data_IF_535602077992
#
_entry.id   IF_535602077992
#
_cell.length_a   1.000
_cell.length_b   1.000
_cell.length_c   1.000
_cell.angle_alpha   90.00
_cell.angle_beta   90.00
_cell.angle_gamma   90.00
#
_symmetry.space_group_name_H-M   'P 1'
#
loop_
_entity.id
_entity.type
_entity.pdbx_description
1 polymer ?
#
# COMPACT_ATOMS: atom_id res chain seq x y z
N UNK A 1 6.60 9.18 -7.07
CA UNK A 1 6.74 9.50 -5.66
C UNK A 1 7.27 10.58 -5.47
N UNK A 2 6.60 11.01 -4.48
CA UNK A 2 7.00 12.60 -4.37
C UNK A 2 7.95 12.60 -2.81
N UNK A 3 7.59 11.69 -1.99
CA UNK A 3 7.92 12.04 -0.58
C UNK A 3 8.61 10.45 -0.14
N UNK A 4 9.59 10.31 0.82
CA UNK A 4 9.77 9.43 1.75
C UNK A 4 9.26 9.71 2.70
N UNK A 5 8.66 8.61 3.41
CA UNK A 5 8.21 8.86 5.13
C UNK A 5 8.94 7.99 5.34
N UNK A 6 9.55 7.63 7.13
CA UNK A 6 10.33 7.12 7.83
C UNK A 6 9.89 5.93 7.36
N UNK A 7 8.87 5.16 7.13
CA UNK A 7 8.37 4.30 7.08
C UNK A 7 7.63 3.65 5.71
N UNK A 8 7.93 4.25 5.43
CA UNK A 8 7.33 4.21 3.37
C UNK A 8 7.43 5.49 2.59
N UNK A 9 6.28 5.11 1.23
CA UNK A 9 6.54 6.17 0.43
C UNK A 9 5.83 6.65 0.31
N UNK A 10 5.17 7.69 -0.28
CA UNK A 10 3.73 8.23 -0.52
C UNK A 10 3.96 8.77 -1.87
N UNK A 11 3.18 8.53 -2.49
CA UNK A 11 2.48 8.68 -3.64
C UNK A 11 1.33 9.48 -4.43
N UNK A 12 1.67 10.35 -4.86
CA UNK A 12 0.25 11.53 -5.84
C UNK A 12 -0.49 10.84 -6.28
N UNK A 13 -1.71 11.20 -5.54
CA UNK A 13 -2.94 10.67 -6.63
C UNK A 13 -4.25 11.21 -6.09
N UNK A 14 -5.40 11.05 -7.09
CA UNK A 14 -5.99 11.49 -7.04
C UNK A 14 -7.56 10.76 -5.94
N UNK A 15 -8.50 11.08 -5.43
CA UNK A 15 -9.47 10.76 -4.49
C UNK A 15 -9.98 9.39 -6.06
N UNK A 16 -10.56 8.24 -5.17
CA UNK A 16 -10.79 7.06 -6.50
C UNK A 16 -10.22 6.97 -7.31
N UNK A 17 -8.81 6.91 -7.59
CA UNK A 17 -7.52 6.53 -8.26
C UNK A 17 -7.61 5.32 -7.92
N UNK A 18 -7.38 3.89 -8.93
CA UNK A 18 -7.64 2.43 -8.59
C UNK A 18 -6.00 2.17 -8.08
N UNK A 19 -6.22 1.48 -6.97
CA UNK A 19 -5.07 1.01 -6.80
C UNK A 19 -4.53 -0.63 -7.39
N UNK A 20 -3.39 -0.69 -7.87
CA UNK A 20 -3.19 -2.15 -8.52
C UNK A 20 -2.24 -2.68 -8.03
N UNK A 21 -2.25 -3.91 -7.86
CA UNK A 21 -0.74 -5.09 -7.20
C UNK A 21 0.24 -4.78 -8.07
N UNK A 22 1.59 -4.36 -7.12
CA UNK A 22 2.54 -4.14 -7.92
C UNK A 22 3.35 -5.73 -8.50
N UNK A 23 2.98 -6.34 -7.19
CA UNK A 23 3.56 -7.97 -7.99
C UNK A 23 2.23 -9.16 -7.42
N UNK A 24 2.67 -9.96 -8.18
CA UNK A 24 1.77 -11.30 -6.97
C UNK A 24 2.13 -11.83 -6.19
N UNK A 25 0.98 -11.26 -5.43
CA UNK A 25 1.35 -11.68 -3.73
C UNK A 25 -0.37 -12.28 -3.31
N UNK A 26 0.24 -12.99 -1.65
CA UNK A 26 -0.91 -13.44 -0.89
C UNK A 26 -1.80 -11.91 -0.07
N UNK A 27 -3.04 -11.65 0.18
CA UNK A 27 -3.29 -10.80 0.68
C UNK A 27 -3.53 -11.34 2.33
N UNK A 28 -2.23 -10.63 2.97
CA UNK A 28 -2.04 -11.21 4.76
C UNK A 28 -3.06 -10.99 5.32
N UNK A 29 -3.03 -9.60 5.63
CA UNK A 29 -4.23 -8.48 6.19
C UNK A 29 -4.52 -7.37 5.66
N UNK A 30 -5.86 -7.17 6.07
CA UNK A 30 -6.99 -5.77 6.11
C UNK A 30 -7.31 -5.53 7.24
N UNK A 31 -6.41 -4.05 7.35
CA UNK A 31 -6.93 -3.00 8.47
C UNK A 31 -7.21 -1.30 8.35
N UNK A 32 -7.53 -1.21 9.82
CA UNK A 32 -7.55 0.70 9.59
C UNK A 32 -6.97 0.89 10.84
N UNK A 33 -6.49 2.26 10.73
CA UNK A 33 -5.66 2.50 11.14
C UNK A 33 -5.86 4.69 11.04
N UNK A 34 -5.32 5.19 12.43
CA UNK A 34 -5.76 6.51 12.36
C UNK A 34 -4.76 7.32 11.15
N UNK A 35 -3.80 6.34 11.07
CA UNK A 35 -2.43 7.15 10.49
C UNK A 35 -2.35 6.68 8.67
N UNK A 36 -2.67 5.54 8.78
CA UNK A 36 -2.84 4.91 7.32
C UNK A 36 -4.39 4.82 6.67
N UNK A 37 -4.85 5.32 7.29
CA UNK A 37 -6.80 4.62 7.33
C UNK A 37 -6.74 2.96 6.76
N UNK A 38 -7.33 2.90 5.63
CA UNK A 38 -7.96 1.60 5.55
C UNK A 38 -6.49 0.80 4.68
N UNK A 39 -6.01 -0.51 4.79
CA UNK A 39 -4.47 -0.82 4.43
C UNK A 39 -4.38 -2.06 4.40
N UNK A 40 -4.10 -2.54 3.01
CA UNK A 40 -3.59 -3.99 2.40
C UNK A 40 -2.05 -4.22 3.01
N UNK A 41 -2.04 -5.24 3.69
CA UNK A 41 -0.69 -6.16 3.79
C UNK A 41 -0.51 -7.41 2.93
N UNK A 42 0.24 -7.34 2.34
CA UNK A 42 0.61 -8.48 1.37
C UNK A 42 1.81 -8.95 1.23
N UNK A 43 2.20 -9.90 1.22
CA UNK A 43 2.65 -11.34 1.18
C UNK A 43 3.91 -11.61 0.37
N UNK A 44 4.83 -11.21 -0.41
CA UNK A 44 5.50 -11.34 -1.64
C UNK A 44 6.47 -12.86 -1.62
N UNK A 45 6.67 -13.44 -0.36
CA UNK A 45 7.56 -14.62 -0.34
C UNK A 45 8.94 -14.01 -0.27
N UNK A 46 9.32 -15.35 0.19
CA UNK A 46 10.81 -14.63 0.80
C UNK A 46 11.00 -13.55 1.86
N UNK A 47 10.02 -13.42 2.64
CA UNK A 47 10.11 -13.02 3.80
C UNK A 47 9.92 -10.86 3.26
N UNK A 48 9.55 -10.64 2.24
CA UNK A 48 9.28 -9.41 1.57
C UNK A 48 7.55 -9.43 1.54
N UNK A 49 7.09 -8.14 2.51
CA UNK A 49 5.96 -8.00 2.30
C UNK A 49 5.65 -6.54 1.82
N UNK A 50 4.76 -6.37 1.25
CA UNK A 50 4.20 -4.66 0.97
C UNK A 50 2.96 -4.19 1.89
N UNK A 51 3.19 -3.07 2.07
CA UNK A 51 1.83 -2.41 2.56
C UNK A 51 1.12 -1.29 2.15
N UNK A 52 -0.16 -1.14 1.40
CA UNK A 52 -0.53 -0.17 0.78
C UNK A 52 -1.28 0.35 1.73
N UNK A 53 -1.62 1.78 1.88
CA UNK A 53 -2.94 2.49 2.85
C UNK A 53 -2.58 3.73 2.20
N UNK A 54 -4.17 4.32 3.04
CA UNK A 54 -4.80 5.63 2.28
C UNK A 54 -5.82 4.84 1.63
N UNK A 55 -6.50 3.56 1.75
CA UNK A 55 -7.32 3.24 0.66
C UNK A 55 -9.04 3.12 1.26
N UNK A 56 -9.40 3.19 0.18
CA UNK A 56 -10.91 2.74 0.23
C UNK A 56 -11.54 1.69 -1.18
N UNK A 57 -12.76 1.03 -0.65
CA UNK A 57 -13.30 0.37 -1.59
C UNK A 57 -12.12 -1.11 -1.58
N UNK A 58 -12.06 -1.35 -1.14
CA UNK A 58 -11.44 -2.60 -0.95
C UNK A 58 -11.70 -3.82 -1.61
N UNK A 59 -11.41 -4.43 -2.50
CA UNK A 59 -11.75 -5.41 -3.44
C UNK A 59 -11.10 -7.09 -3.01
N UNK A 60 -10.42 -6.82 -2.59
CA UNK A 60 -9.60 -8.24 -2.28
C UNK A 60 -10.12 -8.56 -0.37
N UNK A 61 -9.73 -10.07 -0.30
CA UNK A 61 -10.53 -10.49 0.85
C UNK A 61 -8.74 -11.24 1.53
N UNK A 62 -8.78 -11.39 2.89
CA UNK A 62 -7.72 -12.03 3.29
C UNK A 62 -7.40 -13.23 3.14
N UNK A 63 -6.13 -14.21 3.03
CA UNK A 63 -5.79 -15.54 2.47
C UNK A 63 -6.03 -15.76 0.98
N UNK A 64 -6.11 -14.66 0.49
CA UNK A 64 -6.35 -15.00 -1.09
C UNK A 64 -4.83 -14.13 -1.90
N UNK A 65 -4.82 -14.98 -3.04
CA UNK A 65 -3.99 -14.51 -4.32
C UNK A 65 -3.92 -13.37 -4.58
N UNK A 66 -3.81 -13.00 -5.12
CA UNK A 66 -3.98 -11.69 -5.96
C UNK A 66 -2.71 -11.53 -7.20
N UNK A 67 -2.86 -11.16 -8.28
CA UNK A 67 -1.86 -11.43 -9.68
C UNK A 67 -1.51 -10.05 -9.55
N UNK A 68 -0.36 -9.46 -10.38
CA UNK A 68 -0.03 -8.22 -10.20
C UNK A 68 -0.91 -7.39 -11.63
N UNK A 69 -0.90 -6.24 -11.41
CA UNK A 69 -1.57 -5.45 -12.19
C UNK A 69 -3.23 -5.16 -11.47
N UNK A 70 -3.20 -6.34 -10.70
CA UNK A 70 -4.73 -6.84 -10.38
C UNK A 70 -5.11 -5.67 -9.36
N UNK A 71 -6.89 -4.93 -10.09
CA UNK A 71 -6.87 -4.08 -8.92
C UNK A 71 -7.26 -4.31 -7.49
N UNK A 72 -7.11 -3.77 -6.78
CA UNK A 72 -7.23 -4.13 -5.20
C UNK A 72 -7.74 -3.09 -4.24
N UNK A 73 -7.78 -1.72 -4.39
CA UNK A 73 -8.76 -0.94 -3.79
C UNK A 73 -8.53 0.35 -5.28
N UNK A 74 -8.63 1.25 -3.83
CA UNK A 74 -9.03 2.73 -4.64
C UNK A 74 -8.65 3.84 -3.43
N UNK A 75 -7.70 4.49 -4.20
CA UNK A 75 -7.33 5.79 -2.80
C UNK A 75 -8.45 6.51 -1.98
N UNK A 76 -8.09 7.05 -1.03
CA UNK A 76 -9.24 7.05 -0.43
C UNK A 76 -9.38 9.12 -0.45
N UNK A 77 -9.63 9.82 0.34
CA UNK A 77 -8.97 11.23 1.19
C UNK A 77 -8.39 10.33 2.14
N UNK A 78 -6.92 11.93 2.32
CA UNK A 78 -6.29 11.63 3.41
C UNK A 78 -6.21 11.52 4.38
N UNK A 79 -5.98 10.71 5.58
CA UNK A 79 -6.49 10.87 7.24
C UNK A 79 -5.43 12.54 7.40
N UNK A 80 -5.89 12.82 8.49
CA UNK A 80 -5.81 13.66 9.32
C UNK A 80 -3.80 13.74 9.58
N UNK A 81 -3.07 12.68 9.39
CA UNK A 81 -1.99 12.47 9.57
C UNK A 81 -1.20 13.26 8.35
N UNK A 82 -1.65 13.00 6.94
CA UNK A 82 -1.50 13.57 5.38
C UNK A 82 -2.01 14.66 4.96
N UNK A 83 -2.80 15.42 5.69
CA UNK A 83 -3.50 16.61 4.93
C UNK A 83 -2.50 17.33 4.20
N UNK A 84 -1.11 17.71 4.89
CA UNK A 84 -0.27 18.72 4.31
C UNK A 84 0.23 18.01 2.67
N UNK A 85 0.43 16.82 2.65
CA UNK A 85 0.74 16.30 1.60
C UNK A 85 -0.37 15.62 0.66
N UNK A 86 -1.71 15.95 1.17
CA UNK A 86 -2.46 15.93 0.40
C UNK A 86 -3.35 14.58 -0.07
N UNK A 87 -4.10 14.21 -0.75
CA UNK A 87 -4.21 12.78 -1.44
C UNK A 87 -2.96 12.07 -1.88
N UNK A 88 -3.17 10.67 -1.68
CA UNK A 88 -2.00 9.91 -1.41
C UNK A 88 -2.28 8.60 -1.51
N UNK A 89 -0.99 7.66 -2.40
CA UNK A 89 -1.48 6.40 -2.11
C UNK A 89 0.15 6.07 -1.00
N UNK A 90 -0.05 5.21 0.08
CA UNK A 90 1.03 4.97 0.87
C UNK A 90 1.20 3.83 0.79
N UNK A 91 2.65 3.72 0.23
CA UNK A 91 3.06 2.38 0.22
C UNK A 91 4.89 2.53 0.90
N UNK A 92 4.61 0.85 1.31
CA UNK A 92 5.81 0.26 2.29
C UNK A 92 6.06 -0.62 1.88
N UNK A 93 7.78 -1.42 1.59
CA UNK A 93 8.10 -2.28 1.50
C UNK A 93 8.63 -2.52 2.32
N UNK A 94 8.71 -4.00 2.95
CA UNK A 94 9.70 -4.53 3.73
C UNK A 94 10.45 -6.17 3.30
N UNK A 95 11.48 -6.04 4.39
CA UNK A 95 12.13 -7.07 4.07
C UNK A 95 12.49 -7.52 5.74
N UNK A 96 12.20 -9.33 5.83
CA UNK A 96 12.21 -9.47 7.54
C UNK A 96 12.15 -8.75 8.53
N UNK A 97 11.32 -7.53 8.09
CA UNK A 97 10.25 -7.00 8.95
C UNK A 97 11.16 -5.43 9.17
N UNK A 98 11.72 -5.48 8.16
CA UNK A 98 12.55 -4.07 8.30
C UNK A 98 12.31 -3.22 6.82
N UNK A 99 12.43 -1.77 6.97
CA UNK A 99 11.79 -0.98 5.44
C UNK A 99 12.75 -1.06 4.62
N UNK A 100 12.14 -1.43 3.18
CA UNK A 100 13.59 -1.45 2.19
C UNK A 100 13.43 -0.68 1.28
N UNK A 101 13.80 -0.28 0.01
CA UNK A 101 13.76 0.57 -1.07
C UNK A 101 12.87 0.21 -1.89
N UNK A 102 11.62 0.36 -2.11
CA UNK A 102 10.71 -0.29 -3.41
C UNK A 102 10.90 -0.46 -4.73
N UNK A 103 11.97 0.57 -5.02
CA UNK A 103 12.74 0.72 -6.56
C UNK A 103 13.85 -0.23 -6.42
N UNK A 104 14.34 -0.60 -5.62
CA UNK A 104 15.77 -1.72 -5.52
C UNK A 104 14.85 -2.61 -5.89
N UNK A 105 13.77 -2.94 -5.37
CA UNK A 105 13.73 -4.53 -5.20
C UNK A 105 11.61 -4.98 -6.34
N UNK A 106 11.67 -3.88 -7.21
CA UNK A 106 10.26 -3.91 -8.09
C UNK A 106 10.68 -3.89 -9.35
N UNK A 107 11.55 -3.16 -9.23
CA UNK A 107 12.28 -3.67 -10.94
C UNK A 107 12.40 -4.71 -11.88
#
# INVERSE_FOLDING_TARGET
ALKWGPDGRIYEAKEGDEVKAVRKAKVREIKKSAEYGQTVLMDLGNEYTVLYGQLKDIRVKEGTMVNAGEVIAKVAEPTSYYTLEGTNLYFQMEKDKKSVDPLKYLE
#
